data_IF_140546500793
#
_entry.id   IF_140546500793
#
_cell.length_a   1.000
_cell.length_b   1.000
_cell.length_c   1.000
_cell.angle_alpha   90.00
_cell.angle_beta   90.00
_cell.angle_gamma   90.00
#
_symmetry.space_group_name_H-M   'P 1'
#
loop_
_entity.id
_entity.type
_entity.pdbx_description
1 polymer ?
#
# COMPACT_ATOMS: atom_id res chain seq x y z
N UNK A 1 2.96 13.02 -11.84
CA UNK A 1 2.49 11.86 -10.76
C UNK A 1 3.88 11.54 -10.43
N UNK A 2 3.71 11.54 -8.71
CA UNK A 2 5.32 10.76 -7.97
C UNK A 2 5.09 9.28 -7.69
N UNK A 3 6.10 8.52 -8.13
CA UNK A 3 5.75 7.15 -7.51
C UNK A 3 6.90 6.74 -7.01
N UNK A 4 6.63 5.86 -5.90
CA UNK A 4 7.65 5.66 -5.06
C UNK A 4 7.83 4.23 -4.92
N UNK A 5 8.82 3.53 -4.88
CA UNK A 5 9.44 2.24 -4.41
C UNK A 5 10.09 2.13 -3.59
N UNK A 6 10.24 0.80 -2.65
CA UNK A 6 10.94 0.48 -1.67
C UNK A 6 11.45 -0.72 -1.52
N UNK A 7 12.91 -1.31 -1.21
CA UNK A 7 13.63 -2.55 -1.12
C UNK A 7 14.11 -2.49 0.02
N UNK A 8 14.08 -3.24 0.79
CA UNK A 8 14.85 -3.71 2.33
C UNK A 8 15.72 -4.29 1.98
N UNK A 9 16.76 -4.18 2.61
CA UNK A 9 17.16 -2.83 3.28
C UNK A 9 17.43 -1.58 2.82
N UNK A 10 17.54 -1.19 1.39
CA UNK A 10 17.96 -0.11 0.68
C UNK A 10 16.80 1.12 -0.09
N UNK A 11 16.60 1.88 0.52
CA UNK A 11 15.98 2.76 0.18
C UNK A 11 16.24 3.31 -1.49
N UNK A 12 14.97 2.41 -2.40
CA UNK A 12 15.44 2.72 -3.49
C UNK A 12 14.00 4.33 -3.93
N UNK A 13 14.46 5.18 -4.35
CA UNK A 13 13.41 6.17 -4.88
C UNK A 13 13.47 6.51 -6.16
N UNK A 14 12.24 6.10 -6.80
CA UNK A 14 12.33 6.57 -8.43
C UNK A 14 11.02 6.94 -9.03
N UNK A 15 10.87 8.89 -9.27
CA UNK A 15 10.25 9.42 -9.83
C UNK A 15 10.19 9.03 -11.06
N UNK A 16 9.09 8.07 -12.13
CA UNK A 16 9.14 7.96 -13.15
C UNK A 16 7.80 7.63 -13.63
N UNK A 17 7.86 7.74 -14.96
CA UNK A 17 6.70 6.86 -15.63
C UNK A 17 6.70 5.54 -15.75
N UNK A 18 5.58 5.10 -16.25
CA UNK A 18 5.77 3.50 -16.07
C UNK A 18 6.59 2.81 -16.20
N UNK A 19 6.54 2.95 -17.92
CA UNK A 19 7.83 2.94 -18.81
C UNK A 19 9.62 2.75 -18.53
N UNK A 20 9.84 4.09 -17.43
CA UNK A 20 11.08 3.84 -17.19
C UNK A 20 11.14 3.44 -15.51
N UNK A 21 9.71 3.13 -15.40
CA UNK A 21 9.99 2.74 -13.72
C UNK A 21 10.85 1.18 -14.07
N UNK A 22 9.69 0.45 -15.18
CA UNK A 22 10.08 -0.85 -15.23
C UNK A 22 11.51 -1.03 -15.80
N UNK A 23 12.11 -0.36 -16.21
CA UNK A 23 13.47 -0.11 -16.97
C UNK A 23 14.43 0.13 -15.54
N UNK A 24 14.12 0.63 -14.64
CA UNK A 24 14.85 0.59 -13.51
C UNK A 24 14.51 -0.39 -12.48
N UNK A 25 13.52 -1.02 -12.35
CA UNK A 25 13.25 -2.05 -11.32
C UNK A 25 14.46 -3.40 -12.18
N UNK A 26 14.23 -3.56 -13.57
CA UNK A 26 15.15 -4.73 -14.53
C UNK A 26 16.56 -4.77 -14.04
N UNK A 27 17.24 -3.27 -13.72
CA UNK A 27 18.43 -2.87 -13.94
C UNK A 27 18.70 -3.40 -11.71
N UNK A 28 17.71 -2.37 -11.43
CA UNK A 28 17.64 -3.35 -9.65
C UNK A 28 17.46 -4.67 -9.74
N UNK A 29 16.77 -5.42 -10.16
CA UNK A 29 16.94 -6.72 -10.12
C UNK A 29 18.04 -7.50 -10.35
N UNK A 30 18.70 -7.40 -11.53
CA UNK A 30 20.61 -7.71 -12.10
C UNK A 30 21.41 -6.99 -11.23
N UNK A 31 21.09 -6.57 -10.11
CA UNK A 31 22.42 -5.87 -9.32
C UNK A 31 21.64 -6.49 -7.38
N UNK A 32 20.89 -6.87 -7.69
CA UNK A 32 20.14 -7.81 -5.93
C UNK A 32 20.07 -8.93 -6.10
N UNK A 33 20.66 -9.97 -7.50
CA UNK A 33 20.50 -11.26 -7.70
C UNK A 33 21.51 -11.99 -6.56
N UNK A 34 22.23 -11.56 -5.87
CA UNK A 34 23.13 -12.83 -4.47
C UNK A 34 22.77 -11.43 -3.65
N UNK A 35 21.66 -10.72 -3.30
CA UNK A 35 21.35 -10.29 -1.96
C UNK A 35 21.00 -10.85 -1.51
N UNK A 36 20.90 -11.36 -0.22
CA UNK A 36 20.69 -12.58 0.70
C UNK A 36 19.31 -12.15 1.30
N UNK A 37 19.02 -10.87 1.36
CA UNK A 37 17.61 -10.34 1.86
C UNK A 37 16.63 -10.60 0.81
N UNK A 38 15.03 -10.72 1.56
CA UNK A 38 14.01 -10.29 1.22
C UNK A 38 13.80 -8.74 0.65
N UNK A 39 13.76 -8.91 -0.94
CA UNK A 39 13.53 -7.67 -0.94
C UNK A 39 11.56 -7.09 -1.16
N UNK A 40 11.05 -5.99 -0.61
CA UNK A 40 9.72 -5.56 -0.39
C UNK A 40 9.52 -4.49 -1.08
N UNK A 41 8.33 -4.35 -1.72
CA UNK A 41 8.14 -3.30 -2.57
C UNK A 41 6.73 -2.59 -2.40
N UNK A 42 7.06 -1.33 -1.90
CA UNK A 42 6.36 -0.19 -2.06
C UNK A 42 5.51 0.30 -2.84
N UNK A 43 4.25 0.90 -2.89
CA UNK A 43 3.50 1.74 -4.05
C UNK A 43 2.58 2.95 -3.66
N UNK A 44 2.31 3.21 -4.01
CA UNK A 44 0.84 4.30 -4.12
C UNK A 44 -0.55 3.34 -4.85
N UNK A 45 -0.16 2.52 -4.93
CA UNK A 45 -1.82 1.27 -5.60
C UNK A 45 -1.75 1.99 -7.31
N UNK A 46 -1.11 2.05 -7.72
CA UNK A 46 -0.94 2.68 -8.90
C UNK A 46 -0.77 1.28 -10.08
N UNK A 47 -2.04 0.96 -10.95
CA UNK A 47 -1.34 -0.78 -11.53
C UNK A 47 -0.58 -0.72 -12.20
N UNK A 48 -0.12 0.10 -12.83
CA UNK A 48 0.75 -0.09 -13.82
C UNK A 48 2.44 -0.26 -12.65
N UNK A 49 2.63 0.70 -11.90
CA UNK A 49 3.68 -0.02 -10.95
C UNK A 49 3.27 -1.25 -10.27
N UNK A 50 2.55 -1.74 -10.22
CA UNK A 50 2.07 -3.06 -9.36
C UNK A 50 2.53 -4.06 -10.49
N UNK A 51 2.31 -3.95 -11.82
CA UNK A 51 2.54 -4.52 -12.80
C UNK A 51 3.77 -4.74 -13.63
N UNK A 52 4.99 -3.63 -13.35
CA UNK A 52 6.29 -3.69 -13.23
C UNK A 52 6.73 -4.39 -12.19
N UNK A 53 6.48 -3.95 -10.86
CA UNK A 53 6.90 -4.91 -9.90
C UNK A 53 7.01 -5.89 -9.87
N UNK A 54 5.69 -6.50 -10.47
CA UNK A 54 5.22 -8.26 -10.69
C UNK A 54 5.92 -9.18 -11.50
N UNK A 55 6.57 -8.29 -12.26
CA UNK A 55 7.09 -8.72 -13.77
C UNK A 55 8.71 -8.81 -13.05
N UNK A 56 9.55 -7.66 -12.13
CA UNK A 56 11.10 -7.47 -11.95
C UNK A 56 11.10 -8.08 -11.05
N UNK A 57 10.06 -8.04 -10.03
CA UNK A 57 10.33 -9.24 -8.58
C UNK A 57 8.99 -9.82 -8.21
N UNK A 58 8.49 -10.98 -8.98
CA UNK A 58 7.45 -11.72 -9.11
C UNK A 58 7.64 -12.56 -7.68
N UNK A 59 8.25 -12.62 -7.43
CA UNK A 59 8.48 -13.19 -5.14
C UNK A 59 8.59 -12.23 -4.36
N UNK A 60 8.68 -11.16 -4.78
CA UNK A 60 8.80 -10.05 -3.93
C UNK A 60 7.54 -9.39 -3.15
N UNK A 61 7.51 -9.61 -1.87
CA UNK A 61 6.18 -9.10 -1.17
C UNK A 61 5.67 -7.55 -1.40
N UNK A 62 4.87 -7.21 -1.57
CA UNK A 62 4.24 -5.62 -1.97
C UNK A 62 3.58 -4.85 -1.05
N UNK A 63 3.81 -3.93 -0.72
CA UNK A 63 3.16 -3.41 -0.06
C UNK A 63 2.47 -1.78 -0.48
N UNK A 64 1.16 -1.66 -0.10
CA UNK A 64 0.42 -0.43 -1.11
C UNK A 64 0.88 0.18 0.58
N UNK A 65 0.26 2.04 -0.49
CA UNK A 65 0.48 2.80 0.78
C UNK A 65 -0.82 3.36 1.77
N UNK A 66 -0.81 2.63 2.97
CA UNK A 66 -2.27 2.63 3.72
C UNK A 66 -2.54 4.23 3.41
N UNK A 67 -2.00 4.85 3.29
CA UNK A 67 -2.45 6.48 3.35
C UNK A 67 -3.41 6.57 2.23
N UNK A 68 -2.31 6.12 0.78
CA UNK A 68 -3.29 6.61 -0.49
C UNK A 68 -4.00 5.57 -0.44
N UNK A 69 -4.46 4.50 -0.23
CA UNK A 69 -5.52 2.93 0.33
C UNK A 69 -6.74 3.76 1.08
N UNK A 70 -6.66 4.69 2.26
CA UNK A 70 -7.30 5.86 2.51
C UNK A 70 -7.97 6.75 1.68
N UNK A 71 -7.26 7.25 0.86
CA UNK A 71 -8.30 8.75 -0.13
C UNK A 71 -8.62 7.79 -1.08
N UNK A 72 -8.11 6.37 -1.53
CA UNK A 72 -8.77 6.37 -2.98
C UNK A 72 -9.96 5.54 -2.40
N UNK A 73 -9.98 4.72 -1.11
CA UNK A 73 -11.30 4.54 -0.64
C UNK A 73 -12.06 5.51 -0.21
N UNK A 74 -11.94 6.63 0.42
CA UNK A 74 -12.48 8.14 0.34
C UNK A 74 -13.14 8.50 -0.26
N UNK A 75 -12.77 8.51 -1.70
CA UNK A 75 -12.66 9.02 -3.35
C UNK A 75 -14.19 8.27 -4.05
N UNK A 76 -13.39 6.62 -3.79
CA UNK A 76 -14.37 5.65 -4.06
C UNK A 76 -15.71 5.86 -3.73
N UNK A 77 -15.41 5.98 -2.27
CA UNK A 77 -16.87 6.13 -1.94
C UNK A 77 -17.78 7.13 -2.19
N UNK A 78 -17.13 8.64 -1.97
CA UNK A 78 -17.65 9.89 -2.93
C UNK A 78 -18.21 9.50 -4.20
N UNK A 79 -17.13 9.44 -4.77
CA UNK A 79 -17.62 9.92 -6.57
C UNK A 79 -18.04 8.46 -7.05
N UNK A 80 -17.78 7.17 -6.49
CA UNK A 80 -18.06 6.20 -7.59
C UNK A 80 -19.57 5.37 -6.93
N UNK A 81 -19.12 5.07 -5.44
CA UNK A 81 -20.74 4.80 -4.68
C UNK A 81 -21.84 6.16 -4.84
N UNK A 82 -21.13 7.02 -4.09
CA UNK A 82 -22.52 8.26 -4.01
C UNK A 82 -22.73 8.43 -2.30
N UNK A 83 -22.00 7.97 -1.52
CA UNK A 83 -22.22 7.42 0.24
C UNK A 83 -22.39 9.04 0.60
N UNK A 84 -23.67 9.38 1.58
CA UNK A 84 -23.32 10.49 2.33
C UNK A 84 -22.12 10.83 2.95
N UNK A 85 -21.89 12.01 3.61
CA UNK A 85 -20.35 12.03 4.36
C UNK A 85 -20.54 11.75 5.16
N UNK A 86 -21.01 11.41 6.03
CA UNK A 86 -21.58 11.06 7.26
C UNK A 86 -21.21 9.20 7.51
N UNK A 87 -21.83 8.28 6.46
CA UNK A 87 -21.55 7.30 6.14
C UNK A 87 -20.16 7.21 5.93
N UNK A 88 -19.40 7.91 4.85
CA UNK A 88 -18.37 7.73 4.39
C UNK A 88 -17.13 7.83 5.53
N UNK A 89 -17.35 8.84 6.55
CA UNK A 89 -16.97 9.04 7.84
C UNK A 89 -16.20 7.73 8.73
N UNK A 90 -17.89 6.89 8.98
CA UNK A 90 -18.01 5.80 9.31
C UNK A 90 -17.24 4.42 9.11
N UNK A 91 -17.07 4.62 7.58
CA UNK A 91 -16.41 3.40 7.18
C UNK A 91 -14.83 3.91 6.96
N UNK A 92 -14.74 4.99 7.10
CA UNK A 92 -13.25 4.96 6.95
C UNK A 92 -12.79 5.73 8.53
N UNK A 93 -12.99 5.77 9.26
CA UNK A 93 -12.87 5.83 10.98
C UNK A 93 -12.49 4.08 11.15
N UNK A 94 -14.26 3.12 11.02
CA UNK A 94 -13.72 1.87 11.37
C UNK A 94 -12.88 1.30 10.58
N UNK A 95 -12.11 1.51 9.33
CA UNK A 95 -11.11 0.76 8.67
C UNK A 95 -9.46 1.41 9.12
N UNK A 96 -9.50 3.17 8.84
CA UNK A 96 -8.52 3.41 9.33
C UNK A 96 -8.43 4.27 10.17
N UNK A 97 -8.88 4.60 11.30
CA UNK A 97 -8.67 5.30 12.36
C UNK A 97 -8.28 4.93 13.28
N UNK A 98 -7.91 5.39 13.96
CA UNK A 98 -6.85 5.54 15.42
C UNK A 98 -6.93 3.89 16.53
N UNK A 99 -8.47 3.17 16.22
CA UNK A 99 -9.21 2.35 17.03
C UNK A 99 -9.72 1.26 15.52
N UNK A 100 -9.36 1.90 14.38
CA UNK A 100 -10.23 1.39 13.32
C UNK A 100 -8.86 -0.84 12.99
N UNK A 101 -9.45 -0.99 11.85
CA UNK A 101 -9.21 -2.72 11.56
C UNK A 101 -7.69 -2.36 11.72
N UNK A 102 -7.64 -1.58 10.82
CA UNK A 102 -5.67 -1.31 10.57
C UNK A 102 -4.83 -0.89 11.88
N UNK A 103 -5.43 -0.28 12.72
CA UNK A 103 -4.39 0.55 13.65
C UNK A 103 -4.36 -0.53 14.73
N UNK A 104 -5.67 -1.71 14.95
CA UNK A 104 -5.53 -2.77 15.70
C UNK A 104 -5.10 -4.01 15.63
N UNK A 105 -4.49 -4.22 14.36
CA UNK A 105 -3.90 -5.33 14.03
C UNK A 105 -2.92 -6.04 14.71
N UNK A 106 -3.40 -7.53 14.83
CA UNK A 106 -2.70 -8.79 15.41
C UNK A 106 -1.80 -9.61 14.42
N UNK A 107 -2.79 -10.01 13.82
CA UNK A 107 -1.98 -10.76 12.27
C UNK A 107 -3.06 -10.75 11.29
N UNK A 108 -2.42 -11.02 9.87
CA UNK A 108 -3.33 -10.94 8.90
C UNK A 108 -4.69 -11.91 9.06
N UNK A 109 -4.88 -12.90 9.72
CA UNK A 109 -6.21 -13.44 9.61
C UNK A 109 -7.12 -12.45 10.18
N UNK A 110 -6.80 -11.70 11.50
CA UNK A 110 -7.62 -11.31 11.87
C UNK A 110 -8.34 -9.85 11.36
N UNK A 111 -7.66 -8.99 10.66
CA UNK A 111 -7.51 -8.27 9.50
C UNK A 111 -8.61 -9.14 8.46
N UNK A 112 -8.22 -9.93 7.92
CA UNK A 112 -9.26 -10.36 6.76
C UNK A 112 -10.67 -10.86 7.56
N UNK A 113 -10.69 -11.49 8.39
CA UNK A 113 -12.21 -11.87 9.09
C UNK A 113 -12.87 -10.21 9.63
N UNK A 114 -12.12 -9.66 10.56
CA UNK A 114 -12.75 -8.44 9.96
C UNK A 114 -13.36 -7.24 9.46
N UNK A 115 -12.61 -7.26 8.20
CA UNK A 115 -12.80 -6.68 6.96
C UNK A 115 -13.90 -7.49 6.18
N UNK A 116 -13.94 -8.89 6.15
CA UNK A 116 -15.17 -9.80 5.96
C UNK A 116 -16.46 -9.40 6.24
N UNK A 117 -16.57 -9.41 7.95
CA UNK A 117 -17.81 -9.19 9.02
C UNK A 117 -18.16 -7.50 8.52
N UNK A 118 -17.30 -6.40 8.64
CA UNK A 118 -17.84 -5.45 7.83
C UNK A 118 -18.32 -5.36 6.22
N UNK A 119 -17.86 -6.20 5.42
CA UNK A 119 -19.02 -6.55 4.15
C UNK A 119 -20.08 -6.88 4.36
N UNK A 120 -19.79 -8.08 5.49
CA UNK A 120 -21.47 -8.54 5.70
C UNK A 120 -22.20 -7.65 6.31
N UNK A 121 -22.16 -6.17 7.23
CA UNK A 121 -23.03 -5.81 8.31
C UNK A 121 -23.15 -4.45 7.15
N UNK A 122 -22.67 -4.41 5.76
CA UNK A 122 -23.44 -3.26 4.59
C UNK A 122 -24.74 -3.50 4.22
N UNK A 123 -25.68 -3.64 3.41
CA UNK A 123 -26.59 -3.52 2.82
C UNK A 123 -26.26 -3.40 1.39
N UNK A 124 -25.21 -2.35 1.43
CA UNK A 124 -24.78 -1.72 0.14
C UNK A 124 -23.90 -2.45 -0.71
N UNK A 125 -23.92 -3.51 -1.51
CA UNK A 125 -23.10 -4.29 -2.42
C UNK A 125 -22.08 -3.78 -3.55
N UNK A 126 -22.35 -2.13 -3.42
CA UNK A 126 -20.89 -1.45 -4.33
C UNK A 126 -19.89 -1.13 -2.88
N UNK A 127 -20.26 -1.31 -1.28
CA UNK A 127 -19.67 -0.92 -0.54
C UNK A 127 -19.00 -2.63 -0.40
N UNK A 128 -19.64 -3.36 0.02
CA UNK A 128 -19.11 -4.62 -0.32
C UNK A 128 -18.30 -4.82 -1.22
N UNK A 129 -18.39 -4.88 -2.32
CA UNK A 129 -17.00 -5.05 -3.60
C UNK A 129 -16.35 -4.39 -2.91
N UNK A 130 -16.31 -2.84 -2.82
CA UNK A 130 -15.07 -2.24 -2.48
C UNK A 130 -14.28 -2.64 -1.05
N UNK A 131 -14.79 -2.83 0.09
CA UNK A 131 -14.20 -3.60 1.40
C UNK A 131 -13.44 -4.64 0.83
N UNK A 132 -14.41 -5.63 0.25
CA UNK A 132 -13.32 -6.62 -0.77
C UNK A 132 -12.37 -6.43 -1.29
N UNK A 133 -11.85 -5.59 -2.19
CA UNK A 133 -11.20 -5.49 -2.99
C UNK A 133 -9.82 -4.67 -2.02
N UNK A 134 -10.49 -3.75 -1.03
CA UNK A 134 -9.09 -3.32 -0.43
C UNK A 134 -8.72 -3.90 0.70
N UNK A 135 -9.47 -5.07 1.08
CA UNK A 135 -9.40 -6.39 2.03
C UNK A 135 -8.18 -7.51 1.85
N UNK A 136 -7.94 -7.56 0.65
CA UNK A 136 -6.98 -8.00 -0.53
C UNK A 136 -6.42 -7.76 -0.53
N UNK A 137 -5.80 -6.15 -0.83
CA UNK A 137 -4.67 -5.31 -0.19
C UNK A 137 -3.78 -4.91 0.87
N UNK A 138 -5.22 -4.70 2.09
CA UNK A 138 -4.32 -4.61 3.12
C UNK A 138 -4.18 -6.23 3.81
N UNK A 139 -4.40 -7.33 3.42
CA UNK A 139 -3.64 -8.62 3.83
C UNK A 139 -2.54 -8.78 3.33
N UNK A 140 -2.41 -8.27 1.95
CA UNK A 140 -1.24 -8.13 1.26
C UNK A 140 0.23 -7.52 1.94
N UNK A 141 -0.60 -6.61 2.20
CA UNK A 141 0.20 -5.48 3.38
C UNK A 141 0.85 -6.35 4.25
N UNK A 142 -0.12 -6.90 5.06
CA UNK A 142 -0.28 -7.48 6.41
C UNK A 142 1.05 -8.81 6.43
N UNK A 143 1.11 -9.66 5.61
CA UNK A 143 1.92 -10.71 5.00
C UNK A 143 3.01 -9.67 4.89
N UNK A 144 3.35 -8.57 4.21
CA UNK A 144 4.58 -8.17 4.31
C UNK A 144 5.56 -7.40 5.00
N UNK A 145 4.38 -7.54 5.99
CA UNK A 145 5.46 -6.84 7.16
C UNK A 145 5.61 -7.92 8.09
N UNK A 146 5.13 -9.38 8.39
CA UNK A 146 4.93 -10.65 9.54
C UNK A 146 6.31 -11.31 8.89
N UNK A 147 7.54 -10.70 7.94
CA UNK A 147 9.03 -11.03 7.02
C UNK A 147 9.71 -10.77 8.59
N UNK A 148 10.35 -11.95 8.98
CA UNK A 148 11.12 -11.66 10.22
C UNK A 148 12.68 -10.97 9.38
N UNK A 149 13.17 -9.86 11.08
CA UNK A 149 14.18 -9.10 10.71
C UNK A 149 13.74 -7.56 9.85
N UNK A 150 12.36 -7.36 9.52
CA UNK A 150 11.58 -6.31 9.45
C UNK A 150 11.14 -5.55 10.32
N UNK A 151 11.24 -4.47 11.34
CA UNK A 151 10.77 -3.95 11.85
C UNK A 151 10.37 -2.44 11.44
N UNK A 152 8.79 -2.51 11.38
CA UNK A 152 8.37 -1.11 10.81
C UNK A 152 7.67 -0.73 12.13
N UNK A 153 8.25 0.69 12.09
CA UNK A 153 8.04 1.61 13.69
C UNK A 153 6.23 1.59 13.28
N UNK A 154 5.23 1.35 12.98
CA UNK A 154 4.26 1.10 12.41
C UNK A 154 3.13 -0.24 11.40
N UNK A 155 2.79 -0.33 11.94
CA UNK A 155 1.78 -1.43 11.18
C UNK A 155 1.11 -0.72 9.80
N UNK A 156 0.92 0.94 9.83
CA UNK A 156 1.07 1.69 8.96
C UNK A 156 1.71 1.72 7.70
N UNK A 157 2.18 0.98 6.80
CA UNK A 157 3.10 1.31 5.94
C UNK A 157 2.71 2.91 5.22
N UNK A 158 3.55 4.28 5.34
CA UNK A 158 3.38 4.95 4.90
C UNK A 158 4.47 5.62 3.80
N UNK A 159 4.31 6.09 2.89
CA UNK A 159 5.34 7.11 2.15
C UNK A 159 6.03 7.86 2.32
N UNK A 160 5.55 8.46 3.80
CA UNK A 160 6.30 9.85 4.70
C UNK A 160 8.31 9.74 4.58
N UNK A 161 8.63 8.78 4.76
CA UNK A 161 9.83 8.34 4.62
C UNK A 161 10.83 8.90 3.09
N UNK A 162 9.55 8.80 2.08
CA UNK A 162 9.55 8.60 0.72
C UNK A 162 9.58 10.46 0.53
N UNK A 163 8.25 10.93 1.04
CA UNK A 163 8.42 11.99 0.81
C UNK A 163 9.57 13.04 1.29
N UNK A 164 9.85 12.72 2.56
CA UNK A 164 10.66 13.47 3.24
C UNK A 164 11.90 13.55 2.72
N UNK A 165 12.19 12.51 1.67
CA UNK A 165 13.84 12.01 0.82
C UNK A 165 13.21 13.00 -0.72
N UNK A 166 12.20 13.03 -0.94
CA UNK A 166 11.99 13.63 -2.18
C UNK A 166 11.77 15.00 -1.93
N UNK A 167 11.48 15.39 -0.64
CA UNK A 167 11.21 16.49 -0.57
C UNK A 167 12.90 17.59 -0.66
N UNK A 168 13.87 16.82 0.29
CA UNK A 168 15.35 16.88 0.31
C UNK A 168 15.97 17.18 -1.19
N UNK A 169 15.35 16.12 -1.80
CA UNK A 169 16.41 16.00 -3.30
C UNK A 169 15.49 17.18 -4.18
N UNK A 170 14.34 17.32 -3.98
CA UNK A 170 13.75 18.68 -5.18
C UNK A 170 14.58 19.78 -4.20
N UNK A 171 14.89 20.06 -3.01
CA UNK A 171 15.48 21.54 -2.88
C UNK A 171 17.07 21.20 -2.87
N UNK A 172 17.44 20.21 -3.11
CA UNK A 172 18.93 20.03 -3.90
C UNK A 172 19.11 20.04 -5.16
N UNK A 173 18.31 19.99 -6.01
CA UNK A 173 17.97 20.50 -7.58
C UNK A 173 17.53 21.88 -7.99
N UNK A 174 17.00 22.76 -6.87
CA UNK A 174 16.53 23.83 -7.16
C UNK A 174 17.28 24.93 -7.13
#
# INVERSE_FOLDING_TARGET
MITLFFVVPYYFMATVTGARFFLILHHLFGQLVDCPQVTILGSNDEKVLKLAMALAFPQAPRLTCTRHLRQNFSHTLADKVGLPKQERQCFITQNFGDSGIIAQWADHMDIADRLQHMAESTENSSVQKLIQLMSSLLVENAKGLEIPGLHFASPLWTNNNCESLNHCLKQALS
#
